data_IF_686763133542
#
_entry.id   IF_686763133542
#
_cell.length_a   1.000
_cell.length_b   1.000
_cell.length_c   1.000
_cell.angle_alpha   90.00
_cell.angle_beta   90.00
_cell.angle_gamma   90.00
#
_symmetry.space_group_name_H-M   'P 1'
#
loop_
_entity.id
_entity.type
_entity.pdbx_description
1 polymer ?
#
# COMPACT_ATOMS: atom_id res chain seq x y z
N UNK A 1 -16.36 -4.92 9.93
CA UNK A 1 -15.08 -3.97 8.97
C UNK A 1 -15.57 -3.54 7.53
N UNK A 2 -15.77 -4.42 6.82
CA UNK A 2 -15.81 -4.07 5.18
C UNK A 2 -16.90 -3.58 5.15
N UNK A 3 -18.13 -3.81 6.12
CA UNK A 3 -19.45 -2.55 5.26
C UNK A 3 -19.28 -1.29 5.81
N UNK A 4 -18.25 -1.27 6.84
CA UNK A 4 -17.92 0.66 7.17
C UNK A 4 -16.95 0.77 6.02
N UNK A 5 -15.77 0.62 5.31
CA UNK A 5 -14.82 0.47 4.82
C UNK A 5 -16.01 1.17 3.35
N UNK A 6 -16.67 0.41 2.51
CA UNK A 6 -17.80 0.41 2.28
C UNK A 6 -18.12 1.93 2.33
N UNK A 7 -19.00 1.81 2.99
CA UNK A 7 -19.68 3.34 3.40
C UNK A 7 -18.56 4.56 3.31
N UNK A 8 -17.28 4.22 4.58
CA UNK A 8 -16.23 5.54 4.26
C UNK A 8 -16.11 5.53 2.76
N UNK A 9 -15.89 4.84 2.01
CA UNK A 9 -15.59 4.86 0.57
C UNK A 9 -16.49 5.43 -0.72
N UNK A 10 -17.65 5.37 -0.02
CA UNK A 10 -18.95 5.88 -0.98
C UNK A 10 -19.03 4.20 -1.94
N UNK A 11 -18.77 3.37 -1.64
CA UNK A 11 -19.15 2.49 -2.39
C UNK A 11 -20.16 1.02 -1.74
N UNK A 12 -21.21 0.73 -2.86
CA UNK A 12 -21.81 0.14 -2.29
C UNK A 12 -21.26 -1.54 -2.05
N UNK A 13 -21.53 -2.48 -1.08
CA UNK A 13 -21.46 -3.44 -0.47
C UNK A 13 -20.97 -4.59 -2.04
N UNK A 14 -19.92 -4.80 -1.91
CA UNK A 14 -19.86 -5.66 -2.84
C UNK A 14 -19.81 -7.13 -2.23
N UNK A 15 -21.04 -8.27 -2.64
CA UNK A 15 -20.68 -9.18 -1.93
C UNK A 15 -20.06 -10.69 -2.50
N UNK A 16 -19.79 -10.70 -3.80
CA UNK A 16 -18.64 -11.48 -4.52
C UNK A 16 -17.62 -10.47 -5.42
N UNK A 17 -16.94 -9.89 -4.04
CA UNK A 17 -15.55 -9.13 -4.29
C UNK A 17 -14.73 -10.00 -5.11
N UNK A 18 -13.98 -9.51 -5.96
CA UNK A 18 -12.88 -10.09 -7.05
C UNK A 18 -11.83 -9.56 -7.06
N UNK A 19 -10.81 -10.00 -8.04
CA UNK A 19 -9.63 -9.38 -8.06
C UNK A 19 -9.46 -8.04 -9.03
N UNK A 20 -10.70 -8.16 -9.80
CA UNK A 20 -11.13 -7.04 -11.27
C UNK A 20 -11.58 -5.70 -10.34
N UNK A 21 -12.35 -6.26 -9.27
CA UNK A 21 -13.00 -4.97 -8.06
C UNK A 21 -11.93 -4.25 -7.11
N UNK A 22 -10.77 -4.68 -7.28
CA UNK A 22 -9.66 -4.46 -6.23
C UNK A 22 -9.44 -2.66 -7.22
N UNK A 23 -8.95 -2.44 -8.57
CA UNK A 23 -8.86 -1.42 -8.63
C UNK A 23 -9.60 0.24 -8.76
N UNK A 24 -11.19 -0.48 -8.15
CA UNK A 24 -12.17 0.49 -8.06
C UNK A 24 -12.35 1.08 -6.24
N UNK A 25 -11.57 -0.15 -5.48
CA UNK A 25 -11.75 0.07 -4.04
C UNK A 25 -10.08 1.07 -3.99
N UNK A 26 -9.20 0.61 -4.49
CA UNK A 26 -8.01 1.72 -4.09
C UNK A 26 -8.36 3.17 -4.81
N UNK A 27 -9.04 3.27 -5.77
CA UNK A 27 -9.30 4.27 -6.45
C UNK A 27 -10.25 5.49 -5.37
N UNK A 28 -11.54 4.58 -4.81
CA UNK A 28 -12.07 5.01 -3.94
C UNK A 28 -11.13 5.73 -2.75
N UNK A 29 -10.50 4.76 -2.12
CA UNK A 29 -9.64 4.88 -0.97
C UNK A 29 -8.88 6.22 -1.31
N UNK A 30 -8.16 6.39 -2.48
CA UNK A 30 -6.99 7.36 -2.38
C UNK A 30 -8.16 8.07 -2.51
N UNK A 31 -9.36 8.25 -3.06
CA UNK A 31 -9.84 9.85 -2.99
C UNK A 31 -10.81 9.96 -1.85
N UNK A 32 -10.84 9.30 -1.01
CA UNK A 32 -11.60 9.43 0.64
C UNK A 32 -10.47 10.05 1.47
N UNK A 33 -9.34 9.30 1.44
CA UNK A 33 -8.11 9.37 2.86
C UNK A 33 -7.10 10.21 2.58
N UNK A 34 -7.17 10.75 3.36
CA UNK A 34 -5.89 12.02 2.77
C UNK A 34 -4.57 11.60 3.38
N UNK A 35 -3.45 11.69 3.05
CA UNK A 35 -2.53 10.94 3.22
C UNK A 35 -2.13 12.68 4.50
N UNK A 36 -1.77 12.09 5.76
CA UNK A 36 -1.56 13.08 6.60
C UNK A 36 -0.92 12.30 7.83
N UNK A 37 -0.42 13.24 8.60
CA UNK A 37 0.38 13.09 9.96
C UNK A 37 0.19 13.73 11.27
N UNK A 38 -1.22 14.44 11.56
CA UNK A 38 -1.70 15.17 12.39
C UNK A 38 -1.73 14.39 14.00
N UNK A 39 -2.07 13.28 13.94
CA UNK A 39 -1.85 12.14 14.88
C UNK A 39 -0.14 12.28 15.72
N UNK A 40 0.79 12.15 14.45
CA UNK A 40 2.09 12.34 14.86
C UNK A 40 2.37 13.81 15.43
N UNK A 41 2.24 14.62 14.73
CA UNK A 41 2.40 16.20 15.21
C UNK A 41 1.26 16.41 16.71
N UNK A 42 0.25 15.45 17.09
CA UNK A 42 0.09 16.01 18.80
C UNK A 42 0.19 15.01 19.02
N UNK A 43 1.77 14.15 18.92
CA UNK A 43 1.77 13.57 20.10
C UNK A 43 1.28 12.12 20.49
N UNK A 44 -0.23 11.70 19.31
CA UNK A 44 -0.48 10.73 19.78
C UNK A 44 0.26 9.58 19.18
N UNK A 45 0.16 8.65 19.78
CA UNK A 45 1.30 7.34 19.63
C UNK A 45 0.47 6.05 20.04
N UNK A 46 0.25 5.30 18.92
CA UNK A 46 -1.07 4.23 19.46
C UNK A 46 -0.14 3.02 18.62
N UNK A 47 -0.72 1.99 18.62
CA UNK A 47 -0.71 1.06 18.41
C UNK A 47 -1.78 0.76 17.32
N UNK A 48 -1.08 0.27 16.29
CA UNK A 48 -1.72 0.00 14.84
C UNK A 48 -2.47 -1.25 15.18
N UNK A 49 -3.50 -1.45 14.93
CA UNK A 49 -4.59 -2.70 15.36
C UNK A 49 -5.60 -2.78 13.85
N UNK A 50 -6.46 -3.77 13.72
CA UNK A 50 -7.66 -3.56 13.20
C UNK A 50 -8.31 -2.75 13.83
N UNK A 51 -8.96 -2.58 15.20
CA UNK A 51 -9.21 -1.86 16.03
C UNK A 51 -9.29 -0.54 15.74
N UNK A 52 -8.00 -0.20 16.30
CA UNK A 52 -7.47 1.11 16.03
C UNK A 52 -7.66 2.17 14.69
N UNK A 53 -7.31 1.34 13.27
CA UNK A 53 -7.97 1.09 11.97
C UNK A 53 -9.27 1.43 12.31
N UNK A 54 -10.25 1.28 12.62
CA UNK A 54 -11.57 0.71 12.31
C UNK A 54 -11.72 2.23 12.88
N UNK A 55 -11.57 2.66 13.96
CA UNK A 55 -11.74 3.61 15.29
C UNK A 55 -11.33 5.03 14.07
N UNK A 56 -10.02 5.23 14.18
CA UNK A 56 -9.59 6.44 13.55
C UNK A 56 -9.60 6.82 12.48
N UNK A 57 -9.96 5.37 11.15
CA UNK A 57 -10.16 5.81 10.00
C UNK A 57 -11.85 5.67 9.39
N UNK A 58 -12.47 5.14 10.10
CA UNK A 58 -13.54 4.63 10.08
C UNK A 58 -14.79 5.79 10.77
N UNK A 59 -14.52 5.54 11.68
CA UNK A 59 -15.62 6.07 13.01
C UNK A 59 -15.02 7.82 12.59
N UNK A 60 -13.64 8.13 13.25
CA UNK A 60 -13.52 9.83 13.18
C UNK A 60 -12.88 9.77 12.13
N UNK A 61 -13.45 9.25 10.92
CA UNK A 61 -12.91 9.77 9.82
C UNK A 61 -11.98 10.46 9.50
N UNK A 62 -10.21 10.37 10.10
CA UNK A 62 -9.16 10.59 9.88
C UNK A 62 -8.50 9.87 8.66
N UNK A 63 -7.54 10.45 8.07
CA UNK A 63 -6.66 10.38 7.70
C UNK A 63 -5.49 9.61 8.16
N UNK A 64 -4.19 9.17 7.24
CA UNK A 64 -3.08 8.80 8.02
C UNK A 64 -1.74 8.57 7.32
N UNK A 65 -1.07 7.98 7.62
CA UNK A 65 0.32 7.67 7.09
C UNK A 65 0.45 6.52 6.08
N UNK A 66 1.40 5.67 5.39
CA UNK A 66 1.34 4.78 4.95
C UNK A 66 0.96 3.29 5.59
N UNK A 67 1.27 3.35 6.87
CA UNK A 67 0.96 2.49 8.02
C UNK A 67 -0.22 2.37 8.46
N UNK A 68 -1.12 3.47 8.10
CA UNK A 68 -2.69 3.09 8.50
C UNK A 68 -3.48 2.43 7.35
N UNK A 69 -2.81 3.59 6.38
CA UNK A 69 -4.05 3.38 5.02
C UNK A 69 -3.88 1.84 4.91
N UNK A 70 -2.28 1.58 4.34
CA UNK A 70 -2.01 0.42 4.21
C UNK A 70 -2.61 -0.56 4.61
N UNK A 71 -2.88 -0.27 6.33
CA UNK A 71 -3.05 -1.41 7.11
C UNK A 71 -4.86 -1.66 6.87
N UNK A 72 -5.15 -0.38 6.50
CA UNK A 72 -6.81 -0.64 6.23
C UNK A 72 -6.94 -1.54 5.26
N UNK A 73 -6.21 -1.33 3.85
CA UNK A 73 -6.31 -2.07 2.46
C UNK A 73 -5.80 -3.52 2.99
N UNK A 74 -5.10 -3.47 3.45
CA UNK A 74 -4.28 -5.32 4.35
C UNK A 74 -5.89 -6.19 4.69
N UNK A 75 -6.44 -5.21 5.99
CA UNK A 75 -7.37 -6.16 6.48
C UNK A 75 -8.45 -6.62 5.27
N UNK A 76 -8.87 -4.94 4.93
CA UNK A 76 -10.04 -5.34 4.01
C UNK A 76 -9.86 -6.21 3.01
N UNK A 77 -8.51 -6.46 2.19
CA UNK A 77 -8.71 -7.90 1.17
C UNK A 77 -8.21 -8.98 1.71
N UNK A 78 -7.74 -9.30 3.17
CA UNK A 78 -7.37 -10.78 4.00
C UNK A 78 -8.70 -11.06 4.60
N UNK A 79 -9.81 -10.30 5.02
CA UNK A 79 -11.82 -10.32 5.25
C UNK A 79 -12.14 -10.91 3.91
N UNK A 80 -11.70 -10.65 3.00
CA UNK A 80 -12.30 -11.21 1.76
C UNK A 80 -11.55 -12.61 1.30
N UNK A 81 -10.42 -12.69 1.77
CA UNK A 81 -9.84 -14.43 1.76
C UNK A 81 -8.70 -14.33 0.74
N UNK A 82 -8.58 -13.05 0.29
CA UNK A 82 -7.26 -12.96 -0.90
C UNK A 82 -5.59 -13.00 0.20
N UNK A 83 -4.69 -13.77 -0.62
CA UNK A 83 -3.75 -14.03 0.01
C UNK A 83 -2.80 -12.81 -0.02
N UNK A 84 -2.97 -12.07 0.61
CA UNK A 84 -2.16 -10.80 0.97
C UNK A 84 -1.56 -10.90 2.45
N UNK A 85 -0.03 -10.13 2.01
CA UNK A 85 1.17 -10.09 3.29
C UNK A 85 1.26 -8.25 2.93
N UNK A 86 1.95 -8.41 4.28
CA UNK A 86 2.30 -6.78 4.51
C UNK A 86 4.12 -6.72 3.83
N UNK A 87 4.19 -5.72 3.47
CA UNK A 87 6.02 -5.50 3.34
C UNK A 87 6.38 -4.06 3.57
N UNK A 88 7.71 -4.17 3.88
CA UNK A 88 8.27 -2.79 4.33
C UNK A 88 9.24 -2.39 3.40
N UNK A 89 9.53 -0.69 2.74
CA UNK A 89 10.24 -0.75 1.68
C UNK A 89 10.86 0.73 2.07
N UNK A 90 12.14 1.35 1.06
CA UNK A 90 12.74 2.14 1.61
C UNK A 90 12.28 3.37 0.58
N UNK A 91 11.98 4.49 0.53
CA UNK A 91 12.06 5.37 -0.45
C UNK A 91 13.30 6.36 -0.17
N UNK A 92 13.68 6.01 -1.64
CA UNK A 92 15.12 6.66 -1.63
C UNK A 92 15.18 7.63 -2.80
N UNK A 93 14.15 8.52 -3.63
CA UNK A 93 14.17 9.38 -4.16
C UNK A 93 13.09 10.78 -3.41
N UNK A 94 13.26 11.93 -3.47
CA UNK A 94 12.29 12.84 -2.72
C UNK A 94 12.94 14.28 -2.60
N UNK A 95 12.57 15.05 -1.94
CA UNK A 95 13.07 16.26 -1.69
C UNK A 95 13.70 16.24 -0.49
N UNK A 96 13.90 15.17 -0.08
CA UNK A 96 14.53 14.73 1.61
C UNK A 96 15.26 12.83 0.83
N UNK A 97 16.40 13.38 0.08
CA UNK A 97 17.10 11.90 0.26
C UNK A 97 17.98 11.94 1.74
N UNK A 98 17.63 9.73 1.39
CA UNK A 98 18.03 9.86 3.12
C UNK A 98 16.89 9.36 3.72
N UNK A 99 15.47 8.86 3.43
CA UNK A 99 14.72 8.54 4.33
C UNK A 99 15.33 7.10 5.04
N UNK A 100 15.01 6.87 6.62
CA UNK A 100 15.64 5.81 7.28
C UNK A 100 14.73 4.37 6.64
N UNK A 101 15.78 3.51 6.51
CA UNK A 101 15.62 2.16 6.09
C UNK A 101 13.78 1.29 6.40
N UNK A 102 13.81 1.08 5.69
CA UNK A 102 11.89 0.64 6.12
C UNK A 102 11.00 1.68 6.65
N UNK A 103 11.31 2.66 5.89
CA UNK A 103 10.21 3.55 6.15
C UNK A 103 8.56 3.68 6.14
N UNK A 104 8.79 2.94 4.97
CA UNK A 104 7.37 2.61 4.01
C UNK A 104 6.55 1.65 4.51
N UNK A 105 5.45 1.36 4.52
CA UNK A 105 4.56 -0.24 4.52
C UNK A 105 3.79 -0.17 3.31
N UNK A 106 3.91 -1.34 2.78
CA UNK A 106 3.04 -1.31 1.35
C UNK A 106 2.17 -2.96 1.41
N UNK A 107 1.23 -3.04 0.51
CA UNK A 107 0.55 -5.07 0.74
C UNK A 107 1.16 -5.39 -0.74
N UNK A 108 1.20 -6.54 -0.28
CA UNK A 108 1.64 -7.29 -1.74
C UNK A 108 0.29 -8.27 -1.63
N UNK A 109 -0.16 -9.33 -2.60
CA UNK A 109 -0.96 -9.51 -2.91
C UNK A 109 -0.42 -10.96 -3.75
N UNK A 110 -0.71 -12.25 -3.55
CA UNK A 110 -0.59 -13.39 -4.52
C UNK A 110 -1.74 -13.59 -4.90
N UNK A 111 -1.91 -13.72 -6.67
CA UNK A 111 -2.77 -14.03 -7.43
C UNK A 111 -2.68 -14.45 -8.54
N UNK A 112 -3.52 -15.63 -9.25
CA UNK A 112 -2.96 -16.48 -10.58
C UNK A 112 -1.30 -16.56 -10.38
N UNK A 113 -0.59 -16.87 -8.95
CA UNK A 113 0.92 -17.45 -9.26
C UNK A 113 1.81 -15.86 -9.40
N UNK A 114 1.12 -14.89 -9.78
CA UNK A 114 1.55 -13.51 -9.45
C UNK A 114 1.62 -12.55 -8.43
N UNK A 115 2.51 -11.87 -8.36
CA UNK A 115 2.65 -10.85 -7.07
C UNK A 115 2.32 -9.85 -7.85
N UNK A 116 1.34 -8.92 -6.73
CA UNK A 116 1.16 -7.83 -6.93
C UNK A 116 1.42 -6.92 -5.75
N UNK A 117 1.77 -5.69 -6.08
CA UNK A 117 2.60 -4.53 -5.45
C UNK A 117 0.66 -3.91 -5.35
N UNK A 118 0.52 -3.12 -3.62
CA UNK A 118 -0.91 -2.84 -3.72
C UNK A 118 -0.29 -1.50 -2.76
N UNK A 119 -0.76 -0.46 -2.74
CA UNK A 119 -0.54 0.77 -1.99
C UNK A 119 -1.60 1.70 -2.45
N UNK A 120 -2.28 2.44 -1.11
CA UNK A 120 -3.15 3.46 -0.70
C UNK A 120 -2.18 4.81 -0.40
N UNK A 121 -1.14 4.62 0.55
CA UNK A 121 -0.54 4.84 1.62
C UNK A 121 0.82 6.00 1.31
N UNK A 122 1.28 6.07 -0.50
CA UNK A 122 2.66 6.45 -0.71
C UNK A 122 2.04 8.04 -0.76
N UNK A 123 0.80 8.76 -0.94
CA UNK A 123 0.24 10.32 -0.84
C UNK A 123 0.42 10.51 -2.69
N UNK A 124 1.23 11.20 -3.40
CA UNK A 124 0.67 11.81 -4.68
C UNK A 124 1.05 10.65 -5.99
N UNK A 125 2.45 9.60 -5.46
CA UNK A 125 2.65 8.26 -6.41
C UNK A 125 2.53 7.13 -6.15
N UNK A 126 0.97 7.01 -5.50
CA UNK A 126 0.35 5.85 -5.32
C UNK A 126 -0.20 5.63 -6.77
N UNK A 127 0.10 4.60 -7.03
CA UNK A 127 -1.08 3.06 -8.63
C UNK A 127 -2.27 3.31 -7.56
N UNK A 128 -3.58 3.55 -8.62
CA UNK A 128 -4.43 3.50 -8.57
C UNK A 128 -4.88 2.19 -8.89
N UNK A 129 -4.24 1.54 -8.70
CA UNK A 129 -4.54 -0.33 -8.82
C UNK A 129 -3.37 -1.03 -8.57
N UNK A 130 -3.65 -2.41 -8.83
CA UNK A 130 -2.49 -3.35 -8.64
C UNK A 130 -1.46 -3.51 -9.89
N UNK A 131 0.24 -3.20 -9.11
CA UNK A 131 0.89 -3.09 -10.25
C UNK A 131 1.46 -4.58 -9.79
N UNK A 132 1.97 -5.03 -11.11
CA UNK A 132 2.58 -6.31 -11.27
C UNK A 132 4.26 -5.99 -10.95
N UNK A 133 4.08 -7.11 -9.89
CA UNK A 133 6.15 -7.35 -9.64
C UNK A 133 6.61 -8.37 -10.45
N UNK A 134 7.36 -7.36 -11.41
CA UNK A 134 7.72 -8.34 -12.83
C UNK A 134 9.12 -9.60 -12.72
N UNK A 135 8.64 -10.47 -12.55
CA UNK A 135 9.98 -11.60 -12.70
C UNK A 135 11.62 -10.78 -13.93
N UNK A 136 11.58 -10.21 -14.49
CA UNK A 136 12.09 -9.58 -15.47
C UNK A 136 13.39 -8.61 -14.21
N UNK A 137 14.28 -9.33 -14.92
CA UNK A 137 15.75 -8.29 -13.81
C UNK A 137 16.13 -7.02 -14.54
N UNK A 138 15.65 -6.46 -15.59
CA UNK A 138 15.68 -5.56 -16.16
C UNK A 138 14.61 -4.48 -17.18
N UNK A 139 15.16 -3.35 -16.67
CA UNK A 139 14.31 -2.18 -17.43
C UNK A 139 12.91 -2.61 -18.82
N UNK A 140 13.71 -3.28 -20.08
CA UNK A 140 13.53 -3.67 -20.95
C UNK A 140 12.38 -4.99 -21.01
N UNK A 141 12.46 -5.77 -19.68
CA UNK A 141 11.89 -7.32 -19.71
C UNK A 141 10.59 -7.13 -18.30
N UNK A 142 10.43 -5.60 -18.08
CA UNK A 142 9.65 -5.21 -16.95
C UNK A 142 8.55 -4.87 -17.86
N UNK A 143 7.11 -5.22 -16.77
CA UNK A 143 5.77 -5.25 -17.35
C UNK A 143 5.63 -3.79 -16.60
N UNK A 144 4.82 -2.99 -17.72
CA UNK A 144 4.55 -1.36 -17.47
C UNK A 144 3.29 -1.27 -17.08
N UNK A 145 2.64 -1.15 -15.71
CA UNK A 145 1.14 -0.98 -15.55
C UNK A 145 0.59 0.51 -15.70
N UNK A 146 -0.07 0.49 -16.84
CA UNK A 146 -1.16 1.98 -16.79
C UNK A 146 -1.87 1.81 -15.93
N UNK A 147 -1.79 3.17 -15.42
CA UNK A 147 -2.94 3.83 -13.93
C UNK A 147 -3.39 4.78 -14.37
N UNK A 148 -4.51 5.37 -13.74
CA UNK A 148 -5.14 6.89 -14.69
C UNK A 148 -4.35 7.57 -14.27
N UNK A 149 -3.61 8.03 -13.08
CA UNK A 149 -2.69 8.35 -12.57
C UNK A 149 -1.31 8.54 -13.37
N UNK A 150 -0.72 7.74 -13.65
CA UNK A 150 0.61 7.11 -14.73
C UNK A 150 1.16 6.03 -14.89
N UNK A 151 2.11 5.94 -15.30
CA UNK A 151 3.34 4.59 -16.04
C UNK A 151 3.40 4.30 -14.60
N UNK A 152 3.56 2.83 -14.04
CA UNK A 152 3.71 2.35 -12.74
C UNK A 152 4.80 1.01 -13.65
N UNK A 153 6.27 0.56 -12.87
CA UNK A 153 7.02 -0.48 -13.17
C UNK A 153 7.00 -1.14 -12.30
N UNK A 154 7.35 -2.34 -11.82
CA UNK A 154 8.41 -3.00 -10.18
C UNK A 154 9.52 -3.99 -11.34
N UNK A 155 10.82 -3.47 -11.16
CA UNK A 155 11.93 -3.94 -11.42
C UNK A 155 12.34 -4.53 -10.18
N UNK A 156 13.15 -6.33 -10.59
CA UNK A 156 13.44 -6.95 -9.59
C UNK A 156 15.22 -6.48 -9.51
N UNK A 157 15.81 -6.03 -8.99
CA UNK A 157 17.05 -5.75 -8.79
C UNK A 157 18.28 -6.50 -7.76
N UNK A 158 18.73 -7.64 -7.81
CA UNK A 158 19.45 -8.58 -6.72
C UNK A 158 18.17 -9.12 -6.03
N UNK A 159 18.20 -8.23 -4.76
CA UNK A 159 17.94 -8.59 -3.11
C UNK A 159 16.66 -7.56 -3.31
N UNK A 160 15.95 -7.00 -4.12
CA UNK A 160 15.03 -5.86 -3.72
C UNK A 160 14.52 -5.77 -5.01
N UNK A 161 12.89 -5.01 -5.07
CA UNK A 161 12.45 -4.61 -6.13
C UNK A 161 12.06 -3.41 -6.17
N UNK A 162 12.06 -2.62 -7.27
CA UNK A 162 12.14 -1.07 -7.18
C UNK A 162 10.82 -0.43 -7.71
N UNK A 163 10.06 -0.05 -7.54
CA UNK A 163 9.08 0.78 -7.94
C UNK A 163 9.06 2.03 -8.84
N UNK A 164 9.18 2.15 -10.29
CA UNK A 164 9.21 3.35 -10.75
C UNK A 164 7.89 4.06 -11.36
N UNK A 165 7.66 5.14 -11.11
CA UNK A 165 6.55 6.21 -11.69
C UNK A 165 6.85 7.22 -12.37
N UNK A 166 6.79 6.97 -13.93
CA UNK A 166 6.65 8.13 -15.15
C UNK A 166 7.44 7.75 -16.21
N UNK A 167 7.83 8.69 -17.00
CA UNK A 167 8.62 8.20 -18.58
C UNK A 167 10.17 8.56 -18.23
N UNK A 168 10.20 9.36 -17.10
CA UNK A 168 11.69 9.12 -16.66
C UNK A 168 11.56 8.43 -15.08
N UNK A 169 12.91 7.79 -14.98
CA UNK A 169 13.44 7.28 -13.39
C UNK A 169 12.89 8.23 -12.13
N UNK A 170 12.11 9.14 -11.76
CA UNK A 170 12.09 10.05 -11.08
C UNK A 170 11.70 9.88 -9.37
N UNK A 171 11.12 8.37 -9.15
CA UNK A 171 10.21 7.99 -7.99
C UNK A 171 10.89 6.72 -7.68
N UNK A 172 11.87 6.33 -7.15
CA UNK A 172 11.89 4.74 -6.88
C UNK A 172 11.62 4.54 -5.31
N UNK A 173 11.17 3.14 -5.47
CA UNK A 173 11.19 2.68 -4.18
C UNK A 173 11.99 1.47 -4.46
N UNK A 174 12.74 0.85 -2.95
CA UNK A 174 13.50 0.12 -3.00
C UNK A 174 12.42 -1.03 -1.58
N UNK A 175 11.77 -1.65 -2.75
CA UNK A 175 11.18 -2.82 -1.20
C UNK A 175 12.28 -3.34 -0.92
N UNK A 176 12.43 -3.83 0.33
CA UNK A 176 13.56 -4.40 0.67
C UNK A 176 12.86 -5.64 0.73
N UNK A 177 13.02 -6.92 0.28
CA UNK A 177 12.44 -8.34 0.70
C UNK A 177 13.19 -8.84 1.89
N UNK A 178 13.01 -8.32 3.08
CA UNK A 178 12.98 -9.61 4.69
C UNK A 178 12.62 -9.14 4.94
N UNK A 179 11.38 -9.80 5.05
CA UNK A 179 11.40 -10.47 7.01
C UNK A 179 10.61 -11.85 6.18
N UNK A 180 10.76 -12.93 7.01
CA UNK A 180 9.66 -14.02 7.15
C UNK A 180 8.32 -13.87 6.99
N UNK A 181 7.87 -14.82 6.54
CA UNK A 181 6.46 -14.84 6.75
C UNK A 181 5.15 -14.25 8.63
N UNK A 182 5.97 -13.70 9.40
CA UNK A 182 5.49 -13.53 10.73
C UNK A 182 5.25 -11.63 10.46
N UNK A 183 5.22 -11.13 9.47
CA UNK A 183 4.63 -9.29 9.96
C UNK A 183 3.25 -9.51 10.42
N UNK A 184 3.54 -9.85 11.76
CA UNK A 184 2.75 -9.48 12.83
C UNK A 184 2.34 -8.28 12.92
N UNK A 185 2.04 -7.39 12.76
CA UNK A 185 1.11 -5.83 12.86
C UNK A 185 1.71 -6.08 14.28
N UNK A 186 1.26 -6.33 15.42
CA UNK A 186 1.25 -6.34 16.69
C UNK A 186 2.91 -6.18 17.52
N UNK A 187 3.51 -6.83 16.34
CA UNK A 187 4.82 -7.05 17.19
C UNK A 187 6.12 -5.70 16.75
N UNK A 188 5.78 -4.63 15.98
CA UNK A 188 6.44 -3.70 15.59
C UNK A 188 5.28 -2.54 15.94
N UNK A 189 6.24 -1.47 17.24
CA UNK A 189 5.62 -0.35 17.24
C UNK A 189 5.38 -0.01 18.49
N UNK A 190 6.36 0.10 19.42
CA UNK A 190 6.48 1.49 19.99
C UNK A 190 7.17 2.40 19.12
N UNK A 191 6.56 3.73 19.23
CA UNK A 191 6.94 4.74 18.55
C UNK A 191 7.64 5.78 19.22
#
# INVERSE_FOLDING_TARGET
FQIQVYKRINIESILNFRFEDIPNIMESCCKTFSFENLEIIQGKHGLVTKESIYNQLLIEKNGGLCFKLNSLLYYFLLDYGFNVFMVAGTVVCGPTPNRAPGCHVAVVMIHDNKKYFLDIGFGVYTAIKPVLISDGENENDCIVSKSKNGLFRIIKEKNQSILHTGETKNYTHTLQFKKDNNYVIEKFREW
#
